data_IF_271368453303
#
_entry.id   IF_271368453303
#
_cell.length_a   1.000
_cell.length_b   1.000
_cell.length_c   1.000
_cell.angle_alpha   90.00
_cell.angle_beta   90.00
_cell.angle_gamma   90.00
#
_symmetry.space_group_name_H-M   'P 1'
#
loop_
_entity.id
_entity.type
_entity.pdbx_description
1 polymer ?
#
# COMPACT_ATOMS: atom_id res chain seq x y z
N UNK A 1 -21.60 1.37 -11.64
CA UNK A 1 -21.17 0.95 -10.36
C UNK A 1 -19.80 0.39 -9.87
N UNK A 2 -18.49 1.14 -9.81
CA UNK A 2 -17.30 0.98 -9.57
C UNK A 2 -17.34 0.28 -7.62
N UNK A 3 -16.39 -0.34 -6.84
CA UNK A 3 -17.06 -1.05 -5.09
C UNK A 3 -15.11 -0.26 -5.02
N UNK A 4 -14.20 -0.21 -5.45
CA UNK A 4 -13.21 0.20 -5.56
C UNK A 4 -12.40 0.93 -6.51
N UNK A 5 -11.46 1.85 -6.03
CA UNK A 5 -10.47 2.52 -6.30
C UNK A 5 -9.09 2.15 -6.64
N UNK A 6 -8.27 1.86 -7.67
CA UNK A 6 -6.66 2.00 -7.21
C UNK A 6 -6.07 3.12 -8.46
N UNK A 7 -5.53 4.24 -7.42
CA UNK A 7 -4.50 5.16 -7.65
C UNK A 7 -3.02 5.13 -7.82
N UNK A 8 -2.35 5.12 -8.84
CA UNK A 8 -0.79 4.83 -8.93
C UNK A 8 -0.66 6.46 -9.15
N UNK A 9 0.64 6.64 -7.96
CA UNK A 9 1.40 8.01 -8.43
C UNK A 9 2.50 7.71 -8.61
N UNK A 10 3.08 6.60 -8.42
CA UNK A 10 4.83 6.38 -8.61
C UNK A 10 5.20 6.71 -9.39
N UNK A 11 5.04 6.89 -10.89
CA UNK A 11 5.11 7.77 -11.74
C UNK A 11 5.91 9.00 -11.95
N UNK A 12 5.18 9.71 -10.96
CA UNK A 12 5.39 10.81 -10.55
C UNK A 12 6.20 11.18 -9.68
N UNK A 13 7.20 10.50 -8.91
CA UNK A 13 8.11 10.38 -7.63
C UNK A 13 7.53 10.76 -6.57
N UNK A 14 5.90 9.94 -6.48
CA UNK A 14 5.43 9.94 -5.14
C UNK A 14 5.54 8.63 -3.95
N UNK A 15 6.24 9.17 -3.02
CA UNK A 15 6.62 7.77 -2.66
C UNK A 15 5.26 6.94 -1.33
N UNK A 16 4.42 8.21 -0.97
CA UNK A 16 3.21 7.72 -0.34
C UNK A 16 2.30 8.60 -0.59
N UNK A 17 1.04 8.57 -0.82
CA UNK A 17 -0.38 9.61 -0.85
C UNK A 17 -1.53 9.07 -0.18
N UNK A 18 -2.50 9.94 0.62
CA UNK A 18 -3.54 9.03 0.97
C UNK A 18 -4.56 10.08 0.25
N UNK A 19 -5.54 9.07 -0.84
CA UNK A 19 -6.69 9.75 -1.51
C UNK A 19 -7.93 9.58 -1.28
N UNK A 20 -8.88 10.51 -1.32
CA UNK A 20 -10.29 10.59 -1.02
C UNK A 20 -11.25 9.54 -1.81
N UNK A 21 -11.82 8.89 -1.12
CA UNK A 21 -12.44 7.67 -2.07
C UNK A 21 -13.67 8.58 -2.47
N UNK A 22 -14.47 7.45 -3.37
CA UNK A 22 -15.74 9.08 -4.19
C UNK A 22 -17.03 8.11 -4.05
N UNK A 23 -17.95 8.87 -3.95
CA UNK A 23 -19.19 8.68 -2.92
C UNK A 23 -20.07 7.75 -2.94
N UNK A 24 -19.91 6.84 -4.09
CA UNK A 24 -20.35 5.48 -4.21
C UNK A 24 -19.32 4.78 -4.17
N UNK A 25 -17.95 4.53 -3.38
CA UNK A 25 -16.98 3.46 -3.34
C UNK A 25 -16.73 3.63 -1.92
N UNK A 26 -16.47 1.93 -1.51
CA UNK A 26 -16.11 2.17 -0.75
C UNK A 26 -14.84 1.89 0.21
N UNK A 27 -13.68 1.70 -0.67
CA UNK A 27 -12.24 1.77 -0.72
C UNK A 27 -11.74 2.27 -2.15
N UNK A 28 -10.79 3.16 -1.73
CA UNK A 28 -9.28 3.31 -2.72
C UNK A 28 -8.20 2.89 -2.41
N UNK A 29 -7.45 2.12 -3.17
CA UNK A 29 -5.77 1.54 -2.62
C UNK A 29 -4.63 2.56 -3.61
N UNK A 30 -4.05 3.80 -2.71
CA UNK A 30 -3.03 4.37 -3.29
C UNK A 30 -1.94 3.42 -3.20
N UNK A 31 -0.73 3.97 -4.77
CA UNK A 31 0.09 3.55 -5.20
C UNK A 31 1.22 4.36 -4.82
N UNK A 32 2.19 3.98 -3.80
CA UNK A 32 3.42 4.50 -4.29
C UNK A 32 4.78 4.56 -5.39
N UNK A 33 5.59 5.30 -5.31
CA UNK A 33 6.88 4.83 -6.33
C UNK A 33 7.76 3.70 -5.31
N UNK A 34 7.99 2.67 -5.97
CA UNK A 34 9.40 1.76 -5.95
C UNK A 34 10.64 2.35 -5.36
N UNK A 35 11.34 1.92 -4.55
CA UNK A 35 11.88 2.82 -3.48
C UNK A 35 13.01 1.85 -3.40
N UNK A 36 14.64 1.60 -3.46
CA UNK A 36 15.72 0.15 -3.34
C UNK A 36 15.87 1.46 -1.65
N UNK A 37 15.35 0.41 -0.63
CA UNK A 37 16.12 0.37 0.49
C UNK A 37 16.85 -0.59 0.82
N UNK A 38 17.81 0.07 1.86
CA UNK A 38 19.16 -1.07 2.94
C UNK A 38 18.31 -1.45 3.84
N UNK A 39 17.90 -3.01 4.20
CA UNK A 39 17.07 -3.36 4.89
C UNK A 39 18.22 -4.29 5.52
N UNK A 40 18.32 -4.49 6.58
CA UNK A 40 19.30 -5.74 7.69
C UNK A 40 18.90 -7.03 7.32
N UNK A 41 19.76 -7.84 6.97
CA UNK A 41 20.11 -9.20 6.70
C UNK A 41 21.03 -9.93 7.70
N UNK A 42 20.75 -10.79 8.56
CA UNK A 42 21.39 -11.14 9.60
C UNK A 42 22.11 -12.47 9.09
N UNK A 43 21.22 -12.61 7.66
CA UNK A 43 21.77 -14.02 7.09
C UNK A 43 23.11 -13.61 6.00
N UNK A 44 23.05 -12.04 5.57
CA UNK A 44 23.81 -11.92 4.41
C UNK A 44 25.29 -11.81 5.34
N UNK A 45 26.19 -11.78 4.74
CA UNK A 45 27.83 -11.51 4.73
C UNK A 45 27.69 -10.51 5.16
N UNK A 46 27.63 -9.43 4.68
CA UNK A 46 27.16 -7.75 4.40
C UNK A 46 26.46 -7.51 5.70
N UNK A 47 25.47 -8.30 6.80
CA UNK A 47 24.55 -7.55 7.46
C UNK A 47 23.70 -7.01 6.96
N UNK A 48 23.31 -6.59 5.15
CA UNK A 48 22.13 -5.68 5.30
C UNK A 48 22.26 -6.51 3.33
N UNK A 49 20.79 -5.95 2.97
CA UNK A 49 20.51 -6.04 1.46
C UNK A 49 19.80 -5.28 1.08
N UNK A 50 19.92 -4.90 -0.10
CA UNK A 50 18.95 -3.74 -1.08
C UNK A 50 17.95 -4.65 -1.30
N UNK A 51 16.55 -3.95 -1.17
CA UNK A 51 14.94 -4.43 -1.21
C UNK A 51 14.38 -2.99 -1.96
N UNK A 52 13.64 -4.07 -2.85
CA UNK A 52 12.42 -2.94 -3.73
C UNK A 52 11.22 -2.47 -2.35
N UNK A 53 11.03 -1.46 -2.07
CA UNK A 53 9.99 -1.55 -0.95
C UNK A 53 9.28 -0.60 -1.72
N UNK A 54 7.59 -0.76 -1.43
CA UNK A 54 6.35 -0.20 -2.41
C UNK A 54 5.71 0.05 -0.71
N UNK A 55 5.03 1.33 -0.75
CA UNK A 55 4.36 2.08 0.06
C UNK A 55 3.12 1.92 -0.65
N UNK A 56 1.73 1.14 -0.40
CA UNK A 56 0.81 1.49 -0.04
C UNK A 56 -0.15 1.89 0.97
N UNK A 57 -1.34 3.14 0.23
CA UNK A 57 -1.94 3.16 1.44
C UNK A 57 -3.37 2.52 0.96
N UNK A 58 -4.62 2.43 1.93
CA UNK A 58 -5.79 2.17 1.73
C UNK A 58 -6.41 3.32 2.35
N UNK A 59 -7.84 3.91 1.70
CA UNK A 59 -8.64 4.95 2.39
C UNK A 59 -9.74 4.33 2.58
N UNK A 60 -10.98 4.12 3.41
CA UNK A 60 -12.06 3.34 3.31
C UNK A 60 -12.95 4.35 4.02
N UNK A 61 -14.30 3.77 3.44
CA UNK A 61 -14.99 4.19 4.75
C UNK A 61 -15.75 3.67 5.78
N UNK A 62 -15.24 4.10 6.93
CA UNK A 62 -15.54 3.56 8.09
C UNK A 62 -17.02 2.84 8.69
N UNK A 63 -17.73 3.46 7.84
CA UNK A 63 -19.24 2.73 8.22
C UNK A 63 -19.69 1.62 7.64
N UNK A 64 -18.58 1.00 6.66
CA UNK A 64 -19.06 0.03 5.63
C UNK A 64 -17.79 -1.22 5.93
N UNK A 65 -15.88 -0.62 6.24
CA UNK A 65 -15.19 -1.22 7.16
C UNK A 65 -14.21 -0.93 7.91
N UNK A 66 -14.06 -1.86 8.87
CA UNK A 66 -14.00 -1.40 10.12
C UNK A 66 -12.03 -1.59 9.93
N UNK A 67 -11.58 -0.91 11.14
CA UNK A 67 -9.71 -0.70 10.69
C UNK A 67 -9.11 -2.22 10.70
N UNK A 68 -9.92 -3.42 11.29
CA UNK A 68 -9.57 -4.54 11.85
C UNK A 68 -9.51 -4.89 10.19
N UNK A 69 -10.86 -5.37 9.56
CA UNK A 69 -10.81 -5.85 8.37
C UNK A 69 -9.88 -4.57 7.15
N UNK A 70 -10.04 -4.02 7.41
CA UNK A 70 -9.26 -3.54 6.59
C UNK A 70 -7.28 -3.10 6.76
N UNK A 71 -7.14 -4.03 7.76
CA UNK A 71 -5.90 -4.54 8.14
C UNK A 71 -5.75 -5.44 7.43
N UNK A 72 -6.39 -6.38 8.07
CA UNK A 72 -6.43 -7.87 7.24
C UNK A 72 -6.27 -7.91 5.67
N UNK A 73 -7.36 -6.81 5.06
CA UNK A 73 -7.25 -7.09 3.51
C UNK A 73 -5.87 -6.32 2.92
N UNK A 74 -5.03 -5.26 3.90
CA UNK A 74 -3.76 -5.26 3.51
C UNK A 74 -2.78 -6.32 3.97
N UNK A 75 -2.83 -7.19 4.66
CA UNK A 75 -2.23 -7.88 5.56
C UNK A 75 -2.10 -8.98 3.72
N UNK A 76 -3.27 -9.38 3.76
CA UNK A 76 -3.56 -10.66 1.96
C UNK A 76 -2.72 -9.81 0.96
N UNK A 77 -3.48 -8.98 0.50
CA UNK A 77 -2.82 -7.97 -0.17
C UNK A 77 -1.50 -8.27 -0.16
N UNK A 78 -0.91 -7.58 0.96
CA UNK A 78 1.15 -8.15 0.81
C UNK A 78 1.28 -9.47 0.73
N UNK A 79 0.50 -10.54 1.32
CA UNK A 79 0.87 -12.27 0.65
C UNK A 79 1.12 -11.93 -1.14
N UNK A 80 -0.32 -11.70 -1.34
CA UNK A 80 -0.23 -11.66 -3.03
C UNK A 80 0.73 -11.33 -3.61
N UNK A 81 1.66 -10.66 -3.05
CA UNK A 81 3.01 -10.15 -3.93
C UNK A 81 3.95 -10.47 -3.23
#
# INVERSE_FOLDING_TARGET
>A
MGTFTISNLGMYGVTNFSAVIYPEQSALLAIGGIETRILPAPDSPKGFRHSSVLNVTLSCDHRVIDGAVGAQWLQEFKQFL
#
